data_IF_161400180318
#
_entry.id   IF_161400180318
#
_cell.length_a   1.000
_cell.length_b   1.000
_cell.length_c   1.000
_cell.angle_alpha   90.00
_cell.angle_beta   90.00
_cell.angle_gamma   90.00
#
_symmetry.space_group_name_H-M   'P 1'
#
loop_
_entity.id
_entity.type
_entity.pdbx_description
1 polymer ?
#
# COMPACT_ATOMS: atom_id res chain seq x y z
N UNK A 1 -39.17 15.03 -46.10
CA UNK A 1 -39.89 14.36 -45.00
C UNK A 1 -38.58 14.00 -44.54
N UNK A 2 -37.57 13.81 -43.88
CA UNK A 2 -36.49 13.22 -43.62
C UNK A 2 -37.13 12.46 -41.96
N UNK A 3 -36.74 11.64 -41.69
CA UNK A 3 -36.79 10.84 -40.15
C UNK A 3 -36.07 9.48 -40.28
N UNK A 4 -34.73 10.24 -39.77
CA UNK A 4 -33.51 9.29 -39.51
C UNK A 4 -34.59 8.97 -38.10
N UNK A 5 -33.87 7.51 -37.24
CA UNK A 5 -33.68 7.57 -35.92
C UNK A 5 -32.61 6.43 -35.48
N UNK A 6 -32.40 7.74 -34.61
CA UNK A 6 -31.43 6.88 -33.56
C UNK A 6 -30.26 6.81 -33.32
N UNK A 7 -29.09 7.55 -33.53
CA UNK A 7 -28.38 7.72 -32.66
C UNK A 7 -28.29 7.55 -31.29
N UNK A 8 -27.84 6.83 -30.40
CA UNK A 8 -27.46 6.96 -29.10
C UNK A 8 -27.62 5.35 -28.28
N UNK A 9 -26.39 4.86 -28.99
CA UNK A 9 -26.00 3.82 -27.69
C UNK A 9 -24.18 3.92 -27.73
N UNK A 10 -23.97 4.75 -27.36
CA UNK A 10 -22.28 4.78 -26.68
C UNK A 10 -21.91 5.78 -25.90
N UNK A 11 -22.12 5.57 -24.52
CA UNK A 11 -22.07 5.95 -23.07
C UNK A 11 -22.13 4.84 -22.17
N UNK A 12 -21.52 3.52 -22.13
CA UNK A 12 -21.84 2.88 -20.55
C UNK A 12 -20.38 2.20 -20.70
N UNK A 13 -19.16 3.15 -21.22
CA UNK A 13 -17.98 2.52 -21.49
C UNK A 13 -17.07 3.52 -19.73
N UNK A 14 -17.13 4.31 -19.81
CA UNK A 14 -16.77 5.39 -18.68
C UNK A 14 -16.89 5.35 -17.16
N UNK A 15 -17.20 4.39 -17.04
CA UNK A 15 -17.46 4.10 -15.13
C UNK A 15 -16.27 3.48 -14.76
N UNK A 16 -15.45 2.80 -15.66
CA UNK A 16 -14.06 1.75 -15.09
C UNK A 16 -13.10 2.26 -14.65
N UNK A 17 -12.83 3.86 -14.83
CA UNK A 17 -11.59 4.82 -14.62
C UNK A 17 -11.23 5.28 -13.14
N UNK A 18 -12.41 4.17 -12.30
CA UNK A 18 -11.95 4.66 -10.99
C UNK A 18 -11.97 3.54 -9.79
N UNK A 19 -11.76 2.16 -9.90
CA UNK A 19 -10.82 1.06 -9.89
C UNK A 19 -9.44 1.48 -9.74
N UNK A 20 -9.21 2.56 -8.44
CA UNK A 20 -7.82 2.58 -8.17
C UNK A 20 -7.66 1.21 -7.34
N UNK A 21 -6.92 0.56 -7.86
CA UNK A 21 -6.22 -1.10 -7.25
C UNK A 21 -5.56 -0.25 -6.19
N UNK A 22 -5.84 -0.75 -4.78
CA UNK A 22 -5.12 -0.42 -3.62
C UNK A 22 -3.47 -1.23 -3.72
N UNK A 23 -2.46 -0.42 -3.19
CA UNK A 23 -1.14 -0.66 -3.33
C UNK A 23 -1.43 -2.13 -2.88
N UNK A 24 -0.62 -2.90 -3.42
CA UNK A 24 -0.01 -4.39 -2.72
C UNK A 24 0.47 -4.49 -1.31
N UNK A 25 -0.12 -5.07 -0.53
CA UNK A 25 0.99 -5.19 0.41
C UNK A 25 1.60 -6.46 0.41
N UNK A 26 3.26 -6.27 0.70
CA UNK A 26 4.02 -7.21 0.09
C UNK A 26 4.88 -7.46 1.67
N UNK A 27 4.58 -7.22 2.46
CA UNK A 27 5.32 -7.36 3.63
C UNK A 27 4.30 -7.51 4.58
N UNK A 28 4.32 -8.05 5.97
CA UNK A 28 3.56 -7.50 7.31
C UNK A 28 4.47 -7.94 8.32
N UNK A 29 4.08 -7.02 9.40
CA UNK A 29 4.45 -7.78 10.81
C UNK A 29 3.78 -7.19 11.94
N UNK A 30 3.41 -7.85 12.96
CA UNK A 30 2.57 -7.77 13.70
C UNK A 30 2.86 -7.11 14.95
N UNK A 31 2.76 -6.24 15.64
CA UNK A 31 3.41 -5.65 16.94
C UNK A 31 2.90 -6.02 18.37
N UNK A 32 3.27 -5.43 19.59
CA UNK A 32 2.68 -5.76 20.50
C UNK A 32 1.92 -4.14 21.11
N UNK A 33 1.86 -3.28 20.10
CA UNK A 33 1.85 -1.75 20.67
C UNK A 33 0.66 -1.44 19.40
N UNK A 34 0.87 -2.25 18.37
CA UNK A 34 -0.17 -2.37 17.15
C UNK A 34 -0.58 -3.49 16.80
N UNK A 35 -1.74 -3.17 15.66
CA UNK A 35 -2.00 -4.73 15.58
C UNK A 35 -1.40 -5.54 13.97
N UNK A 36 -1.22 -4.53 12.75
CA UNK A 36 -0.13 -5.01 11.73
C UNK A 36 0.63 -3.74 11.40
N UNK A 37 1.83 -3.77 11.35
CA UNK A 37 2.69 -2.64 10.06
C UNK A 37 2.66 -3.60 8.73
N UNK A 38 1.80 -2.90 7.56
CA UNK A 38 2.13 -3.31 5.78
C UNK A 38 3.02 -2.47 5.55
N UNK A 39 3.32 -3.41 4.70
CA UNK A 39 4.75 -2.34 3.67
C UNK A 39 4.19 -2.62 2.28
N UNK A 40 4.42 -1.63 1.39
CA UNK A 40 3.85 -2.03 -0.21
C UNK A 40 5.22 -1.18 -0.86
N UNK A 41 5.08 -1.72 -2.64
CA UNK A 41 6.40 -1.35 -3.31
C UNK A 41 5.73 -0.48 -4.01
N UNK A 42 4.83 0.25 -3.83
CA UNK A 42 4.71 1.67 -4.32
C UNK A 42 5.21 2.46 -3.57
N UNK A 43 5.36 3.88 -4.49
CA UNK A 43 6.25 5.02 -3.35
C UNK A 43 5.40 6.50 -2.90
N UNK A 44 4.27 5.98 -3.72
CA UNK A 44 3.15 7.38 -3.54
C UNK A 44 4.11 8.61 -3.61
N UNK A 45 3.38 8.93 -2.17
CA UNK A 45 4.11 10.85 -2.04
C UNK A 45 5.54 10.67 -1.57
N UNK A 46 6.09 9.56 -1.48
CA UNK A 46 7.66 9.32 -0.32
C UNK A 46 8.35 9.76 -1.46
N UNK A 47 9.64 10.24 -0.95
CA UNK A 47 10.95 10.57 -1.65
C UNK A 47 11.92 8.49 -1.30
N UNK A 48 12.26 8.80 -2.78
CA UNK A 48 13.49 7.35 -3.26
C UNK A 48 14.04 7.79 -2.06
N UNK A 49 14.39 6.72 -1.04
CA UNK A 49 14.34 5.47 -1.54
C UNK A 49 13.01 4.57 -0.80
N UNK A 50 12.49 5.56 -0.32
CA UNK A 50 11.25 5.04 0.59
C UNK A 50 10.26 4.63 0.02
N UNK A 51 8.85 3.99 0.29
CA UNK A 51 8.15 3.57 -0.09
C UNK A 51 6.54 3.39 0.73
N UNK A 52 5.76 3.51 0.53
CA UNK A 52 4.48 3.98 1.15
C UNK A 52 4.51 2.25 2.21
N UNK A 53 3.73 2.89 3.48
CA UNK A 53 3.15 1.74 4.52
C UNK A 53 2.55 2.13 5.17
N UNK A 54 1.61 1.00 6.03
CA UNK A 54 0.25 1.26 6.79
C UNK A 54 0.67 0.94 7.98
N UNK A 55 0.27 1.86 9.43
CA UNK A 55 0.32 1.12 10.82
C UNK A 55 -1.13 1.15 11.07
N UNK A 56 -1.87 -0.31 11.54
CA UNK A 56 -2.79 -0.53 12.01
C UNK A 56 -2.80 -0.70 13.62
N UNK A 57 -3.78 0.38 14.07
CA UNK A 57 -4.37 -0.20 15.91
C UNK A 57 -5.25 -1.25 15.62
N UNK A 58 -4.93 -1.35 17.21
CA UNK A 58 -6.09 -2.20 17.60
C UNK A 58 -7.91 -2.16 17.37
N UNK A 59 -7.64 -0.89 17.93
CA UNK A 59 -9.28 -0.24 17.34
C UNK A 59 -9.73 -0.05 15.77
N UNK A 60 -8.55 -0.53 14.61
CA UNK A 60 -8.94 -0.86 13.48
C UNK A 60 -8.15 0.79 12.74
N UNK A 61 -7.89 1.68 13.77
CA UNK A 61 -7.26 3.18 13.19
C UNK A 61 -6.01 2.87 12.52
N UNK A 62 -6.02 3.42 10.77
CA UNK A 62 -5.05 2.71 10.22
C UNK A 62 -3.99 4.23 9.56
N UNK A 63 -2.63 4.14 10.00
CA UNK A 63 -1.68 5.41 9.38
C UNK A 63 -1.32 5.28 8.19
N UNK A 64 -0.79 5.93 7.34
CA UNK A 64 -0.38 6.14 6.38
C UNK A 64 1.76 6.94 6.99
N UNK A 65 1.82 5.83 6.54
CA UNK A 65 3.74 6.55 6.28
C UNK A 65 4.61 6.00 5.58
N UNK A 66 5.89 6.03 5.50
CA UNK A 66 6.87 5.85 4.79
C UNK A 66 8.08 4.86 5.22
N UNK A 67 8.04 3.78 4.30
CA UNK A 67 9.05 2.47 5.33
C UNK A 67 10.44 2.56 3.99
N UNK A 68 11.72 2.31 4.71
CA UNK A 68 13.02 2.01 4.02
C UNK A 68 13.39 1.22 4.89
N UNK A 69 14.26 0.21 4.05
CA UNK A 69 15.22 -0.57 4.67
C UNK A 69 16.27 0.22 5.47
N UNK A 70 16.52 0.01 7.13
CA UNK A 70 17.64 0.53 7.64
C UNK A 70 18.79 -0.41 7.95
N UNK A 71 19.50 -0.93 7.97
CA UNK A 71 20.49 -2.05 7.82
C UNK A 71 19.81 -3.40 8.60
N UNK A 72 20.09 -3.54 10.00
CA UNK A 72 18.48 -4.43 9.88
C UNK A 72 17.18 -4.97 9.96
N UNK A 73 16.82 -3.23 10.19
CA UNK A 73 15.83 -3.04 10.15
C UNK A 73 15.01 -2.43 9.05
N UNK A 74 13.65 -2.12 9.39
CA UNK A 74 12.76 -1.34 8.25
C UNK A 74 12.46 -0.01 9.29
N UNK A 75 12.82 1.07 8.96
CA UNK A 75 12.32 2.16 9.70
C UNK A 75 11.26 2.73 8.41
N UNK A 76 10.07 3.09 9.39
CA UNK A 76 8.69 3.76 8.89
C UNK A 76 8.72 4.89 9.84
N UNK A 77 8.58 5.81 9.41
CA UNK A 77 8.12 7.26 9.58
C UNK A 77 6.82 7.96 8.97
N UNK A 78 6.13 8.08 10.00
CA UNK A 78 4.58 8.76 9.97
C UNK A 78 4.39 9.66 10.84
N UNK A 79 3.51 10.85 9.97
CA UNK A 79 3.65 12.00 10.54
C UNK A 79 3.15 12.34 12.09
N UNK A 80 3.90 12.75 12.94
CA UNK A 80 2.80 13.34 14.37
C UNK A 80 3.18 12.01 15.04
N UNK A 81 4.75 11.14 14.77
CA UNK A 81 4.61 9.87 16.02
C UNK A 81 6.14 9.64 15.50
N UNK A 82 6.24 9.05 16.75
CA UNK A 82 8.05 8.47 16.71
C UNK A 82 8.76 7.60 15.82
N UNK A 83 9.52 7.80 15.14
CA UNK A 83 10.11 6.57 14.19
C UNK A 83 9.78 5.85 14.58
N UNK A 84 9.36 4.24 14.15
CA UNK A 84 9.05 3.27 13.94
C UNK A 84 10.09 2.14 13.31
N UNK A 85 10.90 1.28 14.25
CA UNK A 85 11.95 0.34 13.67
C UNK A 85 11.70 -1.01 14.15
N UNK A 86 11.64 -1.57 12.97
CA UNK A 86 11.05 -3.14 13.15
C UNK A 86 12.16 -4.20 12.17
N UNK A 87 12.37 -5.39 13.51
CA UNK A 87 13.28 -5.81 12.90
C UNK A 87 12.96 -6.77 11.60
N UNK A 88 13.86 -7.04 10.53
CA UNK A 88 13.32 -7.49 9.24
C UNK A 88 12.92 -9.02 9.42
N UNK A 89 13.51 -9.83 10.44
CA UNK A 89 12.88 -11.23 10.78
C UNK A 89 11.41 -11.02 11.31
N UNK A 90 10.97 -10.16 11.56
CA UNK A 90 9.52 -10.16 12.31
C UNK A 90 8.80 -9.55 11.14
N UNK A 91 9.25 -9.72 10.28
CA UNK A 91 8.21 -9.56 8.79
C UNK A 91 7.73 -10.78 8.50
N UNK A 92 6.23 -10.82 7.61
CA UNK A 92 6.26 -12.22 6.94
C UNK A 92 5.94 -11.53 5.62
N UNK A 93 6.21 -12.52 4.27
CA UNK A 93 6.46 -12.06 2.71
C UNK A 93 4.72 -12.59 3.11
N UNK A 94 4.20 -11.56 2.08
CA UNK A 94 2.51 -11.67 1.61
C UNK A 94 2.62 -12.83 0.55
N UNK A 95 1.48 -13.86 -0.27
CA UNK A 95 1.45 -14.22 -1.57
C UNK A 95 2.04 -13.39 -3.04
N UNK A 96 1.26 -12.16 -2.60
CA UNK A 96 2.39 -11.60 -3.73
C UNK A 96 3.54 -10.90 -3.79
N UNK A 97 4.55 -10.73 -2.51
CA UNK A 97 5.68 -10.31 -2.64
C UNK A 97 6.41 -12.31 -3.02
N UNK A 98 5.88 -13.42 -2.58
CA UNK A 98 6.20 -14.31 -3.04
C UNK A 98 5.76 -14.36 -4.50
N UNK A 99 4.99 -13.98 -4.69
CA UNK A 99 4.62 -14.50 -6.28
C UNK A 99 5.40 -13.36 -7.09
N UNK A 100 6.33 -12.38 -7.10
CA UNK A 100 6.89 -11.02 -7.54
C UNK A 100 8.08 -11.60 -7.41
N UNK A 101 8.89 -12.46 -6.30
CA UNK A 101 10.19 -12.84 -5.67
C UNK A 101 10.60 -11.59 -4.97
N UNK A 102 9.98 -10.80 -4.31
CA UNK A 102 10.09 -9.46 -3.43
C UNK A 102 10.85 -9.65 -2.33
N UNK A 103 12.33 -9.09 -1.95
CA UNK A 103 12.94 -9.31 -0.82
C UNK A 103 12.48 -7.67 -0.01
N UNK A 104 12.79 -8.23 1.12
CA UNK A 104 13.40 -6.63 2.45
C UNK A 104 14.90 -6.44 2.44
N UNK A 105 15.68 -6.71 1.32
CA UNK A 105 17.30 -6.03 0.59
C UNK A 105 17.13 -4.85 0.65
#
# INVERSE_FOLDING_TARGET
MDTSPIAGLVAACALIAACESQPAVTFVANGSQFNVLSLTDERDTCDAPARLGYLTWWDGATLRGCWVRDGGHIRMRITDLDDLRIPVGDFRSTEIADYRNRTLD
#
